data_IF_807031048428
#
_entry.id   IF_807031048428
#
_cell.length_a   1.000
_cell.length_b   1.000
_cell.length_c   1.000
_cell.angle_alpha   90.00
_cell.angle_beta   90.00
_cell.angle_gamma   90.00
#
_symmetry.space_group_name_H-M   'P 1'
#
loop_
_entity.id
_entity.type
_entity.pdbx_description
1 polymer ?
#
# COMPACT_ATOMS: atom_id res chain seq x y z
N UNK A 1 -3.85 -2.07 -37.58
CA UNK A 1 -3.10 -2.69 -36.87
C UNK A 1 -3.20 -3.81 -35.41
N UNK A 2 -2.75 -4.68 -35.77
CA UNK A 2 -2.97 -5.06 -34.53
C UNK A 2 -2.88 -5.06 -33.29
N UNK A 3 -3.87 -4.80 -32.27
CA UNK A 3 -3.83 -4.46 -31.16
C UNK A 3 -2.88 -4.83 -30.42
N UNK A 4 -2.66 -5.68 -30.47
CA UNK A 4 -1.96 -7.41 -29.54
C UNK A 4 -0.18 -6.96 -29.74
N UNK A 5 -0.01 -6.38 -31.26
CA UNK A 5 1.71 -5.89 -31.88
C UNK A 5 1.92 -4.37 -31.32
N UNK A 6 0.53 -3.36 -31.34
CA UNK A 6 0.70 -2.22 -30.35
C UNK A 6 0.60 -2.56 -29.16
N UNK A 7 0.12 -3.64 -28.00
CA UNK A 7 0.89 -3.36 -26.83
C UNK A 7 2.02 -4.33 -26.71
N UNK A 8 2.50 -5.34 -27.90
CA UNK A 8 4.02 -5.24 -27.23
C UNK A 8 4.46 -3.99 -27.59
N UNK A 9 4.85 -3.09 -28.22
CA UNK A 9 5.35 -2.07 -28.74
C UNK A 9 5.38 -1.59 -27.51
N UNK A 10 4.38 -0.84 -26.76
CA UNK A 10 3.81 0.00 -25.86
C UNK A 10 4.78 -0.27 -24.41
N UNK A 11 4.28 -1.97 -24.22
CA UNK A 11 4.84 -2.47 -22.96
C UNK A 11 6.72 -2.17 -22.93
N UNK A 12 7.39 -2.32 -23.86
CA UNK A 12 8.85 -1.89 -23.86
C UNK A 12 9.11 -0.46 -24.12
N UNK A 13 8.38 0.01 -24.36
CA UNK A 13 8.81 1.86 -23.88
C UNK A 13 8.94 2.21 -22.54
N UNK A 14 9.87 3.19 -22.16
CA UNK A 14 9.58 4.04 -20.56
C UNK A 14 8.29 4.48 -20.51
N UNK A 15 8.11 4.29 -19.25
CA UNK A 15 6.90 4.39 -18.81
C UNK A 15 6.65 6.86 -19.05
N UNK A 16 7.58 6.95 -18.88
CA UNK A 16 7.12 8.28 -19.29
C UNK A 16 6.74 8.42 -20.62
N UNK A 17 7.65 8.16 -21.83
CA UNK A 17 7.13 7.66 -23.10
C UNK A 17 5.90 7.12 -23.09
N UNK A 18 5.86 6.27 -22.52
CA UNK A 18 3.78 5.91 -22.78
C UNK A 18 3.04 6.58 -22.51
N UNK A 19 3.28 7.58 -20.99
CA UNK A 19 2.49 8.46 -20.70
C UNK A 19 2.29 10.08 -22.16
N UNK A 20 3.18 10.30 -22.62
CA UNK A 20 3.36 11.20 -23.65
C UNK A 20 2.80 10.72 -24.91
N UNK A 21 3.02 9.21 -25.19
CA UNK A 21 1.81 8.62 -26.59
C UNK A 21 0.83 8.52 -26.77
N UNK A 22 -0.23 8.67 -25.66
CA UNK A 22 -1.57 9.67 -25.10
C UNK A 22 -1.98 10.22 -26.34
N UNK A 23 -0.85 10.93 -26.43
CA UNK A 23 -1.46 12.34 -27.41
C UNK A 23 -1.19 11.77 -28.85
N UNK A 24 -0.62 10.93 -29.40
CA UNK A 24 -0.49 10.80 -30.79
C UNK A 24 -1.53 10.16 -31.90
N UNK A 25 -2.12 9.19 -31.25
CA UNK A 25 -3.99 9.20 -31.97
C UNK A 25 -4.63 8.26 -30.61
N UNK A 26 -5.82 8.60 -30.81
CA UNK A 26 -7.31 7.55 -30.39
C UNK A 26 -7.38 6.39 -30.22
N UNK A 27 -6.13 5.78 -30.81
CA UNK A 27 -6.42 4.31 -30.52
C UNK A 27 -5.19 3.61 -29.29
N UNK A 28 -4.19 4.54 -29.30
CA UNK A 28 -2.99 5.14 -28.66
C UNK A 28 -3.41 5.44 -27.21
N UNK A 29 -3.92 6.23 -27.22
CA UNK A 29 -4.68 7.03 -26.27
C UNK A 29 -5.70 5.80 -25.10
N UNK A 30 -6.86 5.02 -26.33
CA UNK A 30 -7.38 3.86 -25.49
C UNK A 30 -6.48 2.68 -24.87
N UNK A 31 -5.83 2.25 -25.74
CA UNK A 31 -5.22 1.03 -25.37
C UNK A 31 -4.48 1.73 -23.96
N UNK A 32 -3.41 2.59 -24.27
CA UNK A 32 -2.65 3.14 -22.67
C UNK A 32 -3.82 3.45 -21.61
N UNK A 33 -5.02 3.96 -21.96
CA UNK A 33 -5.89 4.60 -20.74
C UNK A 33 -6.93 2.85 -20.35
N UNK A 34 -7.24 2.55 -21.53
CA UNK A 34 -8.51 1.42 -21.08
C UNK A 34 -8.17 -0.14 -21.10
N UNK A 35 -6.99 -0.33 -21.86
CA UNK A 35 -6.35 -1.59 -21.81
C UNK A 35 -6.10 -2.83 -21.08
N UNK A 36 -6.59 -3.14 -20.87
CA UNK A 36 -6.32 -4.03 -19.53
C UNK A 36 -4.87 -5.30 -19.41
N UNK A 37 -4.90 -5.95 -21.21
CA UNK A 37 -3.53 -6.25 -21.40
C UNK A 37 -2.25 -5.46 -21.31
N UNK A 38 -2.18 -4.61 -22.30
CA UNK A 38 -1.10 -3.45 -21.62
C UNK A 38 -0.96 -3.42 -20.04
N UNK A 39 -1.90 -2.77 -19.78
CA UNK A 39 -1.85 -2.54 -17.77
C UNK A 39 -0.86 -3.93 -16.95
N UNK A 40 -1.44 -4.92 -17.44
CA UNK A 40 -0.60 -5.98 -16.97
C UNK A 40 0.66 -6.59 -17.33
N UNK A 41 1.12 -6.23 -18.19
CA UNK A 41 2.10 -6.30 -18.93
C UNK A 41 3.44 -5.31 -18.63
N UNK A 42 2.74 -3.96 -17.55
CA UNK A 42 3.70 -2.61 -17.70
C UNK A 42 4.66 -2.85 -16.37
N UNK A 43 5.96 -2.44 -16.48
CA UNK A 43 6.49 -2.76 -14.88
C UNK A 43 6.10 -2.07 -13.86
N UNK A 44 6.15 -3.02 -12.36
CA UNK A 44 6.06 -2.23 -11.53
C UNK A 44 6.91 -1.55 -10.77
N UNK A 45 6.74 -0.15 -10.13
CA UNK A 45 7.67 0.78 -9.75
C UNK A 45 7.16 0.51 -8.24
N UNK A 46 7.98 0.30 -7.35
CA UNK A 46 8.33 0.08 -6.11
C UNK A 46 7.92 1.46 -5.72
N UNK A 47 7.41 1.98 -4.97
CA UNK A 47 7.53 3.41 -3.95
C UNK A 47 7.38 2.89 -2.83
N UNK A 48 7.38 3.61 -1.95
CA UNK A 48 7.88 3.67 -0.65
C UNK A 48 7.88 5.25 -0.12
N UNK A 49 6.96 5.61 1.02
CA UNK A 49 6.97 6.76 1.58
C UNK A 49 7.86 6.89 2.96
N UNK A 50 8.55 8.19 3.29
CA UNK A 50 8.96 7.83 4.11
C UNK A 50 8.75 9.69 4.74
N UNK A 51 9.83 9.54 6.34
CA UNK A 51 9.40 10.79 6.81
C UNK A 51 10.82 11.57 7.38
N UNK A 52 11.75 12.69 6.71
CA UNK A 52 12.48 13.23 7.20
C UNK A 52 12.30 13.83 8.40
N UNK A 53 13.52 13.92 9.97
CA UNK A 53 13.49 14.60 10.53
C UNK A 53 14.60 15.64 10.49
N UNK A 54 14.51 16.90 10.16
CA UNK A 54 15.67 17.71 10.21
C UNK A 54 15.78 18.62 11.60
N UNK A 55 17.09 18.62 11.97
CA UNK A 55 17.52 19.07 13.13
C UNK A 55 16.20 20.18 13.69
N UNK A 56 16.06 21.26 12.71
CA UNK A 56 15.08 22.38 12.70
C UNK A 56 13.87 22.78 12.13
N UNK A 57 13.20 21.28 11.51
CA UNK A 57 12.06 21.41 11.10
C UNK A 57 11.29 20.37 11.01
N UNK A 58 9.73 20.46 10.41
CA UNK A 58 8.71 19.49 10.83
C UNK A 58 8.64 18.32 10.40
N UNK A 59 8.34 17.05 10.63
CA UNK A 59 8.01 15.65 9.54
C UNK A 59 7.59 16.26 8.11
N UNK A 60 7.89 16.50 7.31
CA UNK A 60 7.63 16.89 5.90
C UNK A 60 7.60 14.66 5.44
N UNK A 61 6.64 14.82 5.19
CA UNK A 61 6.43 13.29 4.59
C UNK A 61 6.97 13.62 2.63
N UNK A 62 8.02 12.43 2.58
CA UNK A 62 8.56 12.41 1.20
C UNK A 62 8.21 10.83 0.46
N UNK A 63 8.03 10.62 -0.74
CA UNK A 63 7.64 9.59 -1.63
C UNK A 63 8.89 9.19 -2.22
N UNK A 64 9.44 7.81 -2.35
CA UNK A 64 10.72 7.41 -3.04
C UNK A 64 9.62 6.22 -3.91
N UNK A 65 10.28 6.53 -5.25
CA UNK A 65 10.04 5.33 -6.33
C UNK A 65 11.36 4.21 -6.90
N UNK A 66 11.24 3.84 -7.30
CA UNK A 66 12.09 2.71 -7.85
C UNK A 66 12.90 3.32 -9.49
N UNK A 67 13.71 3.89 -9.52
CA UNK A 67 14.46 4.92 -10.41
C UNK A 67 15.04 3.48 -11.78
N UNK A 68 15.22 3.57 -12.96
CA UNK A 68 15.38 3.11 -14.00
C UNK A 68 17.17 2.38 -13.88
N UNK A 69 17.58 2.82 -12.94
CA UNK A 69 18.93 2.22 -12.10
C UNK A 69 19.31 1.53 -10.46
N UNK A 70 17.64 0.91 -10.57
CA UNK A 70 17.64 -0.07 -9.39
C UNK A 70 17.51 0.60 -7.66
N UNK A 71 17.90 1.92 -7.94
CA UNK A 71 17.71 2.56 -6.89
C UNK A 71 16.47 3.45 -6.06
N UNK A 72 15.91 3.86 -5.07
CA UNK A 72 14.93 4.50 -4.61
C UNK A 72 15.28 6.00 -4.95
N UNK A 73 14.65 6.56 -5.95
CA UNK A 73 14.46 8.53 -5.70
C UNK A 73 13.78 8.67 -4.69
N UNK A 74 14.53 9.64 -4.34
CA UNK A 74 13.53 10.29 -3.38
C UNK A 74 12.50 11.38 -4.24
N UNK A 75 11.52 11.88 -3.72
CA UNK A 75 10.41 12.70 -4.68
C UNK A 75 9.62 13.47 -3.64
N UNK A 76 8.97 14.73 -3.90
CA UNK A 76 8.59 15.61 -2.81
C UNK A 76 7.08 15.47 -3.47
N UNK A 77 5.76 15.49 -1.96
CA UNK A 77 4.58 15.93 -2.31
C UNK A 77 4.41 17.28 -1.98
N UNK A 78 4.96 18.29 -3.01
CA UNK A 78 5.12 19.70 -3.29
C UNK A 78 3.93 20.20 -4.24
N UNK A 79 3.23 18.70 -5.23
CA UNK A 79 2.15 18.84 -5.86
C UNK A 79 0.88 19.36 -4.94
N UNK A 80 0.99 18.69 -3.69
CA UNK A 80 -0.31 18.65 -2.77
C UNK A 80 0.08 19.97 -1.94
N UNK A 81 -0.80 20.75 -1.97
CA UNK A 81 -0.84 22.29 -1.09
C UNK A 81 -0.70 21.89 0.33
N UNK A 82 -1.65 20.44 1.14
CA UNK A 82 -1.34 20.46 2.49
C UNK A 82 -0.71 19.49 3.29
N UNK A 83 0.49 19.29 2.50
CA UNK A 83 1.45 17.84 2.49
C UNK A 83 2.22 18.19 4.13
N UNK A 84 2.21 19.64 4.39
CA UNK A 84 2.85 19.97 5.69
C UNK A 84 2.06 20.38 6.60
N UNK A 85 0.29 19.88 6.67
CA UNK A 85 -0.50 20.07 7.63
C UNK A 85 -0.95 18.73 7.45
N UNK A 86 -0.97 18.20 6.83
CA UNK A 86 -1.47 16.36 6.57
C UNK A 86 -0.46 15.58 7.25
N UNK A 87 -1.39 14.37 7.90
CA UNK A 87 -0.30 12.93 7.74
C UNK A 87 -0.85 11.97 6.61
N UNK A 88 0.05 11.05 6.65
CA UNK A 88 -0.57 10.16 5.18
C UNK A 88 -0.82 8.65 6.51
N UNK A 89 -2.33 8.72 6.29
CA UNK A 89 -2.95 6.72 6.92
C UNK A 89 -3.02 6.21 6.26
N UNK A 90 -3.24 5.89 4.74
CA UNK A 90 -3.19 4.27 4.58
C UNK A 90 -2.56 5.00 3.13
N UNK A 91 -2.30 3.54 2.30
CA UNK A 91 -1.27 3.21 1.19
C UNK A 91 -2.11 2.34 -0.09
N UNK A 92 -3.01 2.40 -1.08
CA UNK A 92 -3.22 0.95 -1.15
C UNK A 92 -3.12 1.87 -2.95
N UNK A 93 -2.49 0.43 -3.70
CA UNK A 93 -2.46 0.26 -4.91
C UNK A 93 -2.27 1.46 -6.20
N UNK A 94 -1.03 2.22 -5.12
CA UNK A 94 -0.60 3.54 -6.14
C UNK A 94 -1.50 4.79 -5.30
N UNK A 95 -2.37 4.80 -4.55
CA UNK A 95 -2.86 5.89 -4.05
C UNK A 95 -2.69 6.26 -2.67
N UNK A 96 -2.67 7.28 -2.03
CA UNK A 96 -2.44 7.55 -0.81
C UNK A 96 -4.19 8.12 0.06
N UNK A 97 -4.17 7.88 0.68
CA UNK A 97 -4.89 8.48 1.66
C UNK A 97 -4.71 9.13 3.13
N UNK A 98 -4.29 10.67 2.92
CA UNK A 98 -3.88 11.89 3.68
C UNK A 98 -5.31 12.48 4.39
N UNK A 99 -5.15 12.61 5.67
CA UNK A 99 -5.59 13.42 6.56
C UNK A 99 -5.17 14.83 6.82
N UNK A 100 -5.71 15.63 6.50
CA UNK A 100 -5.49 17.24 7.12
C UNK A 100 -6.49 17.48 8.35
N UNK A 101 -5.82 17.66 9.69
CA UNK A 101 -6.39 17.61 10.90
C UNK A 101 -6.88 19.13 11.12
N UNK A 102 -6.15 20.19 10.32
CA UNK A 102 -6.66 21.60 10.16
C UNK A 102 -7.82 21.56 9.48
N UNK A 103 -7.91 20.90 7.95
CA UNK A 103 -9.35 21.08 7.32
C UNK A 103 -10.46 20.01 7.75
N UNK A 104 -10.23 19.23 9.01
CA UNK A 104 -11.11 17.99 9.22
C UNK A 104 -11.37 17.20 8.11
N UNK A 105 -10.41 16.78 7.08
CA UNK A 105 -10.75 16.54 5.85
C UNK A 105 -9.85 15.73 5.23
N UNK A 106 -10.36 14.36 4.43
CA UNK A 106 -9.85 13.48 3.83
C UNK A 106 -8.69 14.25 2.56
N UNK A 107 -7.83 13.64 2.01
CA UNK A 107 -7.38 13.68 0.93
C UNK A 107 -7.00 12.62 0.04
N UNK A 108 -7.48 12.23 -1.32
CA UNK A 108 -7.08 11.04 -2.04
C UNK A 108 -5.89 11.54 -2.86
N UNK A 109 -4.62 11.17 -3.02
CA UNK A 109 -3.23 11.59 -3.96
C UNK A 109 -3.24 10.42 -4.67
N UNK A 110 -2.69 10.95 -6.25
CA UNK A 110 -1.77 9.89 -6.85
C UNK A 110 -0.41 10.64 -7.00
N UNK A 111 0.44 9.89 -6.69
CA UNK A 111 1.59 10.70 -7.04
C UNK A 111 2.05 10.50 -8.31
N UNK A 112 1.67 9.48 -8.69
CA UNK A 112 2.14 9.03 -10.38
C UNK A 112 1.41 10.16 -11.09
N UNK A 113 -0.08 10.42 -11.01
CA UNK A 113 -0.46 11.73 -12.20
C UNK A 113 -0.50 13.24 -11.42
N UNK A 114 0.82 13.00 -10.11
CA UNK A 114 0.29 14.60 -9.46
C UNK A 114 -1.02 15.32 -9.39
N UNK A 115 -1.91 14.36 -9.27
CA UNK A 115 -2.94 14.76 -9.07
C UNK A 115 -4.09 14.51 -7.35
N UNK A 116 -4.60 15.38 -6.86
CA UNK A 116 -5.80 14.98 -5.83
C UNK A 116 -6.27 15.61 -5.63
N UNK A 117 -7.43 14.69 -4.65
CA UNK A 117 -9.28 14.85 -4.13
C UNK A 117 -9.35 14.98 -2.80
N UNK A 118 -9.94 16.53 -2.35
CA UNK A 118 -10.69 16.65 -0.95
C UNK A 118 -12.07 16.07 -1.63
N UNK A 119 -12.22 15.03 -0.14
CA UNK A 119 -12.92 14.56 0.29
C UNK A 119 -14.21 15.17 1.06
N UNK A 120 -15.69 15.09 0.73
CA UNK A 120 -16.44 15.26 1.88
C UNK A 120 -16.16 15.06 3.31
N UNK A 121 -16.29 16.25 3.88
CA UNK A 121 -16.54 15.71 5.64
C UNK A 121 -17.31 14.70 5.97
N UNK A 122 -16.65 13.33 6.76
CA UNK A 122 -17.63 12.32 6.98
C UNK A 122 -18.64 12.97 8.17
N UNK A 123 -19.63 12.40 8.75
CA UNK A 123 -20.29 13.28 9.14
C UNK A 123 -20.42 12.74 11.23
N UNK A 124 -19.24 11.71 11.34
CA UNK A 124 -18.48 11.48 12.54
C UNK A 124 -17.22 11.40 12.21
N UNK A 125 -16.45 11.62 13.53
CA UNK A 125 -14.92 11.55 13.69
C UNK A 125 -14.27 10.11 13.66
N UNK A 126 -13.81 9.93 12.41
CA UNK A 126 -12.81 8.70 12.20
C UNK A 126 -11.56 8.33 13.31
N UNK A 127 -11.75 7.19 14.21
CA UNK A 127 -11.08 6.97 14.79
C UNK A 127 -10.10 5.77 14.07
N UNK A 128 -10.03 5.03 12.96
CA UNK A 128 -8.89 4.43 11.76
C UNK A 128 -9.60 4.75 10.61
N UNK A 129 -8.81 4.80 9.44
CA UNK A 129 -9.40 4.87 7.74
C UNK A 129 -8.01 4.09 6.85
N UNK A 130 -9.35 3.34 5.83
CA UNK A 130 -8.26 2.55 4.68
C UNK A 130 -8.96 2.99 3.54
N UNK A 131 -7.81 2.80 2.34
CA UNK A 131 -8.03 3.05 1.29
C UNK A 131 -8.43 1.92 0.93
N UNK A 132 -9.48 1.95 -0.26
CA UNK A 132 -9.90 0.28 -0.74
C UNK A 132 -10.04 0.57 -2.23
N UNK A 133 -8.93 0.23 -2.87
CA UNK A 133 -9.13 0.69 -4.06
C UNK A 133 -8.29 -0.58 -5.11
N UNK A 134 -8.80 -1.28 -6.06
CA UNK A 134 -8.05 -2.09 -6.87
C UNK A 134 -8.41 -2.09 -8.45
N UNK A 135 -7.67 -1.09 -9.28
CA UNK A 135 -7.56 -0.61 -10.26
C UNK A 135 -7.26 -1.64 -11.18
N UNK A 136 -7.33 -3.15 -11.18
CA UNK A 136 -7.41 -4.17 -11.77
C UNK A 136 -9.10 -4.88 -12.23
N UNK A 137 -9.61 -4.09 -11.46
CA UNK A 137 -11.36 -4.24 -11.28
C UNK A 137 -12.07 -2.83 -11.34
N UNK A 138 -11.59 -1.95 -10.80
CA UNK A 138 -12.51 -0.75 -10.62
C UNK A 138 -11.65 0.65 -11.27
N UNK A 139 -12.44 1.86 -11.59
CA UNK A 139 -11.31 2.75 -11.54
C UNK A 139 -11.69 3.56 -10.18
N UNK A 140 -12.64 3.13 -9.31
CA UNK A 140 -12.65 3.66 -8.50
C UNK A 140 -12.40 3.18 -7.38
N UNK A 141 -12.54 3.97 -6.40
CA UNK A 141 -11.74 3.87 -4.85
C UNK A 141 -12.68 3.97 -4.10
N UNK A 142 -12.43 3.74 -2.75
CA UNK A 142 -13.17 3.36 -1.33
C UNK A 142 -12.42 4.32 -0.15
N UNK A 143 -13.02 4.83 0.12
CA UNK A 143 -12.64 4.89 1.62
C UNK A 143 -13.11 4.85 2.91
N UNK A 144 -13.14 3.88 3.14
CA UNK A 144 -13.33 2.91 4.85
C UNK A 144 -12.97 4.00 5.81
N UNK A 145 -13.67 4.13 6.75
CA UNK A 145 -13.92 5.42 7.90
C UNK A 145 -14.34 4.64 9.35
N UNK A 146 -13.81 4.48 9.86
CA UNK A 146 -14.16 3.46 11.43
C UNK A 146 -14.52 4.61 12.71
N UNK A 147 -16.06 5.08 12.47
CA UNK A 147 -16.63 6.07 12.82
C UNK A 147 -17.09 5.58 14.53
N UNK A 148 -16.92 4.29 14.91
CA UNK A 148 -17.41 3.69 16.33
C UNK A 148 -17.35 1.98 16.07
N UNK A 149 -16.88 1.58 17.21
CA UNK A 149 -16.61 0.16 17.62
C UNK A 149 -18.15 0.03 18.80
N UNK A 150 -19.01 -0.94 17.91
CA UNK A 150 -19.85 -1.86 18.79
C UNK A 150 -19.41 -3.20 19.33
N UNK A 151 -19.67 -3.73 20.09
CA UNK A 151 -19.20 -4.69 20.98
C UNK A 151 -18.95 -5.77 20.63
N UNK A 152 -19.35 -6.13 18.99
CA UNK A 152 -18.78 -7.65 18.07
C UNK A 152 -18.73 -7.00 16.66
N UNK A 153 -18.13 -5.73 16.19
CA UNK A 153 -18.49 -4.88 15.16
C UNK A 153 -18.00 -3.54 15.62
N UNK A 154 -18.70 -2.93 13.79
CA UNK A 154 -17.88 -1.28 13.83
C UNK A 154 -19.56 -0.39 12.93
N UNK A 155 -19.34 0.82 13.48
CA UNK A 155 -20.12 2.00 12.34
C UNK A 155 -18.90 1.72 11.38
N UNK A 156 -19.28 2.24 10.36
CA UNK A 156 -18.60 2.62 9.40
C UNK A 156 -19.00 3.67 8.46
N UNK A 157 -18.40 4.53 7.61
CA UNK A 157 -18.84 5.32 7.40
C UNK A 157 -17.74 5.32 5.73
N UNK A 158 -18.37 5.09 4.70
CA UNK A 158 -17.70 4.28 3.45
C UNK A 158 -17.94 5.80 2.37
N UNK A 159 -16.72 6.69 2.16
CA UNK A 159 -16.61 7.28 0.72
C UNK A 159 -16.57 6.38 -0.63
N UNK A 160 -17.41 6.59 -1.98
CA UNK A 160 -17.42 6.05 -3.34
C UNK A 160 -16.91 6.82 -3.71
N UNK A 161 -15.87 7.02 -4.75
CA UNK A 161 -15.60 8.14 -5.26
C UNK A 161 -16.51 8.06 -7.02
N UNK A 162 -17.46 7.12 -7.26
CA UNK A 162 -18.22 7.09 -8.41
C UNK A 162 -19.78 8.27 -7.87
N UNK A 163 -19.87 7.86 -6.58
CA UNK A 163 -21.32 8.67 -5.85
C UNK A 163 -20.74 10.25 -5.88
N UNK A 164 -19.46 10.08 -4.88
CA UNK A 164 -18.76 11.30 -4.04
C UNK A 164 -19.38 11.53 -2.73
N UNK A 165 -20.03 10.76 -2.11
CA UNK A 165 -21.29 10.76 -1.12
C UNK A 165 -20.44 9.45 0.30
N UNK A 166 -20.60 9.88 1.10
CA UNK A 166 -20.33 9.15 2.59
C UNK A 166 -21.77 7.99 2.24
N UNK A 167 -21.49 6.64 2.55
CA UNK A 167 -22.34 5.96 3.44
C UNK A 167 -22.73 5.48 4.53
N UNK A 168 -22.91 5.00 5.63
CA UNK A 168 -22.92 4.93 6.40
C UNK A 168 -23.56 3.43 6.87
N UNK A 169 -22.66 2.38 7.05
CA UNK A 169 -22.59 1.05 7.35
C UNK A 169 -22.48 0.30 8.57
N UNK A 170 -23.17 -0.58 9.04
CA UNK A 170 -23.28 -1.18 10.38
C UNK A 170 -22.15 -2.94 9.64
N UNK A 171 -21.32 -3.16 10.64
CA UNK A 171 -20.63 -4.54 10.04
C UNK A 171 -20.89 -5.25 11.74
N UNK A 172 -20.88 -6.47 11.89
CA UNK A 172 -20.90 -7.26 12.52
C UNK A 172 -20.02 -8.62 12.17
N UNK A 173 -18.92 -8.89 13.18
CA UNK A 173 -18.36 -9.57 12.67
C UNK A 173 -17.76 -10.48 13.69
N UNK A 174 -19.04 -11.08 14.40
CA UNK A 174 -18.85 -11.77 16.11
C UNK A 174 -17.55 -12.42 16.70
N UNK A 175 -16.43 -11.07 17.15
CA UNK A 175 -15.43 -11.30 17.91
C UNK A 175 -15.39 -9.95 18.08
N UNK A 176 -15.20 -9.82 19.89
CA UNK A 176 -14.92 -8.61 20.90
C UNK A 176 -13.83 -7.51 19.80
N UNK A 177 -14.96 -6.16 19.77
CA UNK A 177 -13.57 -5.45 19.76
C UNK A 177 -12.68 -5.08 19.96
N UNK A 178 -12.41 -5.22 21.15
CA UNK A 178 -10.86 -5.03 21.92
C UNK A 178 -10.10 -5.75 21.33
N UNK A 179 -10.53 -7.03 20.04
CA UNK A 179 -9.56 -7.91 19.94
C UNK A 179 -8.83 -7.75 18.48
N UNK A 180 -9.82 -6.68 18.12
CA UNK A 180 -9.65 -6.20 16.69
C UNK A 180 -7.78 -5.15 16.61
N UNK A 181 -7.18 -4.81 15.73
CA UNK A 181 -6.28 -4.49 15.22
C UNK A 181 -6.05 -3.30 14.65
N UNK A 182 -5.03 -2.81 14.55
CA UNK A 182 -5.32 -1.69 13.72
C UNK A 182 -4.14 -1.73 12.37
N UNK A 183 -3.75 -3.32 11.88
CA UNK A 183 -3.00 -3.79 11.21
C UNK A 183 -4.30 -4.53 10.40
N UNK A 184 -4.51 -3.32 9.32
CA UNK A 184 -5.56 -3.63 8.14
C UNK A 184 -4.44 -3.93 6.87
N UNK A 185 -5.35 -4.92 5.95
CA UNK A 185 -5.11 -4.78 4.39
C UNK A 185 -6.25 -5.09 3.60
N UNK A 186 -6.18 -3.71 2.35
CA UNK A 186 -7.62 -3.96 1.21
C UNK A 186 -6.75 -5.31 -0.06
N UNK A 187 -7.16 -6.11 -0.13
CA UNK A 187 -7.09 -7.06 -0.83
C UNK A 187 -7.90 -7.74 -2.10
N UNK A 188 -8.73 -7.83 -3.14
CA UNK A 188 -9.46 -8.88 -3.50
C UNK A 188 -11.22 -8.23 -3.39
N UNK A 189 -11.51 -7.38 -3.42
CA UNK A 189 -12.48 -6.66 -2.96
C UNK A 189 -12.94 -6.45 -1.20
N UNK A 190 -12.08 -6.89 -0.68
CA UNK A 190 -12.28 -7.58 1.30
C UNK A 190 -11.11 -6.82 1.62
N UNK A 191 -11.87 -6.34 2.88
CA UNK A 191 -11.06 -5.48 3.79
C UNK A 191 -10.32 -6.55 4.86
N UNK A 192 -9.00 -6.86 5.17
CA UNK A 192 -8.61 -7.58 6.31
C UNK A 192 -8.27 -7.07 7.08
N UNK A 193 -8.21 -7.51 8.53
CA UNK A 193 -8.02 -7.12 9.71
C UNK A 193 -7.88 -7.37 10.81
N UNK A 194 -6.33 -7.63 11.39
CA UNK A 194 -6.08 -8.90 12.48
C UNK A 194 -6.32 -9.05 13.74
N UNK A 195 -7.13 -9.64 14.25
CA UNK A 195 -7.87 -10.06 15.27
C UNK A 195 -7.35 -10.76 16.35
N UNK A 196 -7.09 -10.49 17.76
CA UNK A 196 -6.41 -11.33 18.82
C UNK A 196 -6.76 -12.83 19.43
N UNK A 197 -6.74 -13.43 19.66
CA UNK A 197 -5.37 -13.54 20.01
C UNK A 197 -5.09 -14.72 17.92
N UNK A 198 -5.70 -15.11 17.25
CA UNK A 198 -5.64 -16.27 16.00
C UNK A 198 -6.69 -15.92 15.13
N UNK A 199 -7.00 -14.60 14.78
CA UNK A 199 -7.94 -14.43 13.99
C UNK A 199 -7.57 -13.51 12.38
N UNK A 200 -7.64 -13.72 11.49
CA UNK A 200 -8.08 -12.41 10.34
C UNK A 200 -9.70 -12.02 9.86
N UNK A 201 -9.98 -11.01 10.33
CA UNK A 201 -11.38 -10.63 10.00
C UNK A 201 -11.38 -10.04 8.42
N UNK A 202 -12.24 -10.61 7.08
CA UNK A 202 -12.60 -9.88 5.99
C UNK A 202 -13.76 -9.75 5.94
N UNK A 203 -13.99 -8.13 5.87
CA UNK A 203 -15.07 -7.31 5.42
C UNK A 203 -15.18 -7.31 3.65
N UNK A 204 -16.47 -7.67 3.65
CA UNK A 204 -16.88 -7.30 1.94
C UNK A 204 -16.72 -5.88 1.44
N UNK A 205 -16.12 -4.94 0.69
CA UNK A 205 -16.34 -3.75 0.82
C UNK A 205 -17.08 -2.99 -0.03
N UNK A 206 -17.62 -4.38 -1.09
CA UNK A 206 -18.97 -3.89 -2.00
C UNK A 206 -20.02 -4.55 -1.44
N UNK A 207 -20.47 -5.09 -0.32
CA UNK A 207 -21.76 -5.37 0.01
C UNK A 207 -21.52 -4.85 1.85
N UNK A 208 -20.76 -4.98 2.70
CA UNK A 208 -20.40 -4.57 3.68
C UNK A 208 -21.94 -5.57 5.03
N UNK A 209 -22.22 -6.34 4.02
CA UNK A 209 -23.06 -7.53 4.65
C UNK A 209 -22.72 -8.52 5.40
N UNK A 210 -21.32 -9.32 4.76
CA UNK A 210 -20.71 -10.50 5.10
C UNK A 210 -19.41 -10.19 5.67
N UNK A 211 -19.18 -10.90 6.94
CA UNK A 211 -17.69 -10.73 7.24
C UNK A 211 -17.34 -12.06 7.38
N UNK A 212 -16.03 -12.25 6.91
CA UNK A 212 -15.79 -13.79 6.82
C UNK A 212 -14.40 -13.71 8.38
N UNK A 213 -14.77 -14.90 9.35
CA UNK A 213 -13.28 -15.40 10.05
C UNK A 213 -12.51 -16.25 9.66
N UNK A 214 -11.03 -15.89 9.31
CA UNK A 214 -10.19 -17.01 9.18
C UNK A 214 -9.12 -17.48 10.27
N UNK A 215 -9.22 -18.59 10.70
CA UNK A 215 -7.95 -19.00 11.99
C UNK A 215 -6.59 -18.58 11.35
N UNK A 216 -5.91 -17.75 12.00
CA UNK A 216 -4.16 -17.82 11.79
C UNK A 216 -3.95 -19.12 11.83
N UNK A 217 -2.76 -19.23 11.04
CA UNK A 217 -1.71 -20.32 11.45
C UNK A 217 -1.05 -20.47 12.70
N UNK A 218 -0.71 -19.33 12.91
CA UNK A 218 -0.05 -19.18 14.29
C UNK A 218 -0.95 -17.67 15.26
N UNK A 219 -0.41 -17.90 16.53
CA UNK A 219 -0.97 -16.46 17.44
C UNK A 219 -0.44 -14.59 16.96
N UNK A 220 -1.22 -14.31 17.06
CA UNK A 220 -0.81 -12.73 16.46
C UNK A 220 0.30 -12.34 17.55
N UNK A 221 1.67 -12.26 16.76
CA UNK A 221 2.82 -11.49 17.95
C UNK A 221 3.18 -9.87 17.36
N UNK A 222 4.14 -9.90 18.10
CA UNK A 222 4.53 -8.49 17.95
C UNK A 222 5.51 -8.13 16.75
N UNK A 223 4.82 -7.38 16.19
CA UNK A 223 5.06 -6.65 14.40
C UNK A 223 4.13 -7.54 13.68
N UNK A 224 3.12 -9.01 13.88
CA UNK A 224 2.60 -9.39 13.06
C UNK A 224 2.05 -8.42 11.78
N UNK A 225 2.06 -9.03 10.52
CA UNK A 225 1.57 -7.70 9.11
C UNK A 225 0.85 -9.00 8.06
N UNK A 226 0.00 -7.95 7.71
CA UNK A 226 -1.09 -9.06 6.51
C UNK A 226 -0.88 -8.08 5.07
N UNK A 227 -0.78 -8.46 4.34
CA UNK A 227 -0.82 -7.90 2.93
C UNK A 227 -0.70 -8.85 1.57
N UNK A 228 -0.85 -8.46 0.87
CA UNK A 228 -0.53 -9.15 -0.66
C UNK A 228 0.81 -9.45 -1.30
N UNK A 229 1.03 -10.31 -1.90
CA UNK A 229 1.79 -10.95 -2.76
C UNK A 229 1.15 -12.03 -3.26
N UNK A 230 2.19 -12.06 -4.62
CA UNK A 230 1.73 -13.27 -5.97
C UNK A 230 0.24 -13.50 -5.67
N UNK A 231 -0.79 -12.62 -5.79
CA UNK A 231 -2.15 -12.89 -6.06
C UNK A 231 -2.56 -13.47 -4.47
N UNK A 232 -1.86 -13.50 -3.85
CA UNK A 232 -2.55 -14.23 -2.08
C UNK A 232 -2.42 -13.21 -1.16
N UNK A 233 -3.71 -13.60 -0.01
CA UNK A 233 -3.29 -13.05 1.23
C UNK A 233 -1.69 -13.75 1.79
N UNK A 234 -1.23 -12.83 2.48
CA UNK A 234 -0.26 -13.56 3.27
C UNK A 234 -0.09 -12.72 4.34
N UNK A 235 0.34 -13.54 5.63
CA UNK A 235 0.61 -13.36 6.96
C UNK A 235 2.16 -13.39 7.49
N UNK A 236 2.52 -12.50 8.24
CA UNK A 236 4.03 -12.86 8.45
C UNK A 236 3.72 -11.88 9.89
N UNK A 237 4.89 -12.64 10.92
CA UNK A 237 5.40 -12.51 12.28
C UNK A 237 6.39 -13.07 11.79
N UNK A 238 7.30 -11.91 13.45
CA UNK A 238 8.71 -12.25 14.10
C UNK A 238 8.06 -13.55 15.41
N UNK A 239 9.42 -14.50 15.28
CA UNK A 239 9.59 -15.11 16.26
C UNK A 239 10.39 -15.41 16.65
N UNK A 240 11.31 -14.77 17.58
CA UNK A 240 12.73 -14.52 18.14
C UNK A 240 13.43 -14.25 16.94
N UNK A 241 14.40 -14.83 16.60
CA UNK A 241 15.25 -14.24 15.23
C UNK A 241 14.36 -14.80 14.11
N UNK A 242 13.45 -15.50 13.84
CA UNK A 242 12.88 -15.49 12.78
C UNK A 242 11.82 -14.82 12.05
N UNK A 243 11.57 -15.31 11.13
CA UNK A 243 10.61 -14.49 10.34
C UNK A 243 10.00 -15.43 9.30
N UNK A 244 8.54 -15.96 10.18
CA UNK A 244 7.46 -16.48 9.43
C UNK A 244 6.54 -16.01 8.44
N UNK A 245 6.94 -16.96 7.44
CA UNK A 245 5.55 -16.15 6.17
C UNK A 245 4.86 -17.51 6.00
N UNK A 246 3.59 -17.18 5.53
CA UNK A 246 2.33 -18.01 5.44
C UNK A 246 2.10 -17.21 4.19
N UNK A 247 1.25 -18.08 3.16
CA UNK A 247 0.03 -17.67 2.03
C UNK A 247 -1.28 -18.37 2.49
N UNK A 248 -1.87 -17.68 2.27
CA UNK A 248 -3.63 -18.42 2.73
C UNK A 248 -3.82 -18.75 0.80
N UNK A 249 -4.09 -20.08 1.54
CA UNK A 249 -4.42 -20.94 -0.07
C UNK A 249 -6.00 -21.17 -0.48
N UNK A 250 -7.22 -20.98 0.78
CA UNK A 250 -8.21 -20.91 0.54
C UNK A 250 -8.80 -20.64 1.79
N UNK A 251 -9.31 -19.32 1.19
CA UNK A 251 -9.91 -18.86 2.21
C UNK A 251 -11.19 -19.12 3.40
N UNK A 252 -11.90 -19.91 2.46
CA UNK A 252 -13.43 -20.29 2.77
C UNK A 252 -12.98 -21.86 3.65
N UNK A 253 -12.02 -22.22 3.53
CA UNK A 253 -11.46 -23.53 4.80
C UNK A 253 -9.86 -22.76 5.72
N UNK A 254 -10.00 -21.80 5.54
CA UNK A 254 -8.93 -20.87 6.00
C UNK A 254 -7.64 -21.97 6.22
N UNK A 255 -7.22 -22.87 4.79
CA UNK A 255 -5.97 -23.07 4.92
C UNK A 255 -4.75 -22.33 4.79
N UNK A 256 -3.78 -22.57 5.54
CA UNK A 256 -2.53 -21.33 5.12
C UNK A 256 -1.37 -22.52 4.91
N UNK A 257 -0.68 -22.42 4.08
CA UNK A 257 0.30 -22.91 3.24
C UNK A 257 2.10 -22.25 4.36
N UNK A 258 2.63 -22.79 4.89
CA UNK A 258 4.27 -22.07 5.38
C UNK A 258 4.92 -21.89 3.91
N UNK A 259 5.15 -20.81 4.02
CA UNK A 259 6.29 -20.26 2.37
C UNK A 259 7.73 -19.89 2.87
N UNK A 260 7.76 -19.50 3.98
CA UNK A 260 9.32 -19.37 4.36
C UNK A 260 9.42 -18.79 6.04
N UNK A 261 10.51 -19.56 6.61
CA UNK A 261 10.93 -19.03 7.85
C UNK A 261 12.75 -18.57 7.96
N UNK A 262 12.42 -17.41 8.02
CA UNK A 262 14.11 -16.71 7.58
C UNK A 262 14.91 -16.55 8.86
N UNK A 263 15.68 -16.42 8.60
CA UNK A 263 16.60 -16.53 9.97
C UNK A 263 17.36 -14.75 9.77
N UNK A 264 16.80 -14.07 10.97
CA UNK A 264 16.95 -12.63 10.64
C UNK A 264 18.80 -12.57 10.82
N UNK A 265 19.31 -13.49 11.35
CA UNK A 265 21.10 -13.07 11.86
C UNK A 265 21.68 -13.69 10.35
N UNK A 266 21.01 -15.02 9.57
CA UNK A 266 21.69 -15.10 8.43
C UNK A 266 21.79 -13.82 7.34
N UNK A 267 20.15 -13.26 7.72
CA UNK A 267 20.06 -11.69 6.54
C UNK A 267 21.32 -11.08 6.75
N UNK A 268 21.24 -10.37 8.30
CA UNK A 268 22.33 -9.41 8.21
C UNK A 268 23.58 -9.80 7.78
N UNK A 269 24.01 -10.89 7.95
CA UNK A 269 25.37 -11.28 7.42
C UNK A 269 25.59 -11.30 5.77
N UNK A 270 24.03 -12.09 4.84
CA UNK A 270 24.04 -11.55 3.96
C UNK A 270 24.03 -10.20 2.97
N UNK A 271 23.31 -9.30 3.65
CA UNK A 271 23.00 -8.11 3.71
C UNK A 271 24.42 -7.17 3.60
N UNK A 272 25.91 -7.97 4.05
CA UNK A 272 26.75 -6.80 3.92
C UNK A 272 26.73 -5.67 4.91
N UNK A 273 25.78 -5.41 6.17
CA UNK A 273 25.24 -4.10 6.58
C UNK A 273 26.23 -4.12 7.51
N UNK A 274 27.04 -2.50 7.32
CA UNK A 274 27.80 -2.20 8.37
C UNK A 274 27.38 -1.94 9.65
N UNK A 275 27.46 -2.34 10.72
CA UNK A 275 27.14 -2.22 12.29
C UNK A 275 26.23 -0.69 12.28
N UNK A 276 25.68 -0.43 12.52
CA UNK A 276 25.22 0.77 13.04
C UNK A 276 26.29 1.51 13.52
N UNK A 277 26.34 3.06 13.55
CA UNK A 277 27.40 4.05 14.13
C UNK A 277 26.81 3.94 15.41
N UNK A 278 25.65 3.37 16.16
CA UNK A 278 25.49 3.55 17.23
C UNK A 278 25.07 2.38 17.74
N UNK A 279 26.27 1.99 19.26
CA UNK A 279 25.86 0.91 19.33
C UNK A 279 24.82 0.57 20.48
N UNK A 280 23.65 1.07 20.46
CA UNK A 280 22.90 1.40 21.90
C UNK A 280 21.76 0.74 21.04
N UNK A 281 21.50 0.39 19.72
CA UNK A 281 19.78 -0.21 19.20
C UNK A 281 20.42 -1.55 18.30
N UNK A 282 19.59 -2.52 19.01
CA UNK A 282 19.61 -3.49 18.53
C UNK A 282 19.55 -3.73 17.31
N UNK A 283 20.16 -4.57 16.37
CA UNK A 283 20.28 -4.47 14.67
C UNK A 283 18.46 -5.07 14.94
N UNK A 284 17.39 -3.81 14.45
CA UNK A 284 16.48 -3.77 14.28
C UNK A 284 15.86 -4.10 12.76
N UNK A 285 15.99 -5.66 12.65
CA UNK A 285 14.95 -6.43 11.38
C UNK A 285 13.79 -6.11 11.82
N UNK A 286 13.20 -4.94 10.85
CA UNK A 286 11.40 -4.75 11.09
C UNK A 286 10.94 -5.10 9.58
N UNK A 287 10.22 -6.47 9.65
CA UNK A 287 9.20 -5.80 8.62
C UNK A 287 8.63 -5.23 7.96
N UNK A 288 8.80 -4.48 6.62
CA UNK A 288 8.08 -3.38 5.81
C UNK A 288 7.08 -3.56 5.12
N UNK A 289 7.36 -4.72 4.41
CA UNK A 289 6.18 -5.38 3.29
C UNK A 289 6.55 -6.35 2.67
N UNK A 290 5.15 -6.70 2.16
CA UNK A 290 5.22 -7.51 0.68
C UNK A 290 5.48 -7.22 -0.47
N UNK A 291 6.53 -7.88 -1.27
CA UNK A 291 6.04 -7.48 -2.61
C UNK A 291 4.80 -8.05 -3.49
N UNK A 292 4.58 -7.36 -4.03
CA UNK A 292 2.67 -6.94 -4.48
C UNK A 292 2.40 -8.59 -5.73
N UNK A 293 3.56 -9.03 -6.16
CA UNK A 293 3.87 -10.29 -7.05
C UNK A 293 5.06 -10.97 -7.28
N UNK A 294 6.14 -11.14 -7.31
CA UNK A 294 7.13 -11.52 -6.94
C UNK A 294 6.84 -11.57 -5.32
N UNK A 295 7.57 -13.14 -4.88
CA UNK A 295 7.54 -13.65 -3.68
C UNK A 295 8.63 -13.35 -2.82
N UNK A 296 9.31 -11.70 -2.80
CA UNK A 296 9.77 -11.19 -2.19
C UNK A 296 9.31 -9.98 -1.06
N UNK A 297 10.13 -10.23 0.32
CA UNK A 297 9.58 -9.50 1.45
C UNK A 297 10.32 -7.98 1.92
N UNK A 298 9.89 -7.21 1.86
CA UNK A 298 11.07 -5.72 2.14
C UNK A 298 11.33 -5.85 3.29
N UNK A 299 12.38 -5.90 4.21
CA UNK A 299 12.86 -6.05 5.38
C UNK A 299 13.86 -4.38 5.54
N UNK A 300 13.46 -4.10 6.90
CA UNK A 300 14.89 -3.06 7.43
C UNK A 300 15.53 -3.66 7.82
N UNK A 301 16.89 -3.66 7.41
CA UNK A 301 17.85 -4.03 8.56
C UNK A 301 19.09 -3.31 8.25
N UNK A 302 19.58 -2.74 9.69
CA UNK A 302 20.66 -1.97 10.11
C UNK A 302 20.90 -0.75 9.24
N UNK A 303 19.83 0.00 8.67
CA UNK A 303 19.71 1.69 8.23
C UNK A 303 19.71 1.11 6.46
N UNK A 304 19.43 -0.01 6.33
CA UNK A 304 19.31 -0.70 4.60
C UNK A 304 18.19 -1.21 4.23
N UNK A 305 17.40 -1.04 3.28
CA UNK A 305 16.20 -1.75 3.24
C UNK A 305 16.66 -2.69 2.08
N UNK A 306 16.09 -4.47 2.54
CA UNK A 306 16.70 -5.23 2.06
C UNK A 306 15.30 -5.71 1.20
N UNK A 307 15.50 -6.60 -0.01
CA UNK A 307 14.50 -7.54 -0.36
C UNK A 307 15.11 -8.51 -0.48
N UNK A 308 14.27 -9.60 0.12
CA UNK A 308 14.83 -11.25 0.86
C UNK A 308 13.36 -12.00 -0.42
N UNK A 309 14.22 -12.77 -1.27
CA UNK A 309 13.26 -13.58 -1.89
C UNK A 309 13.24 -14.67 -1.26
N UNK A 310 11.73 -14.99 -0.93
CA UNK A 310 11.55 -16.41 0.01
C UNK A 310 11.76 -17.71 -0.74
N UNK A 311 12.06 -17.57 -2.13
CA UNK A 311 11.67 -18.71 -2.33
C UNK A 311 13.35 -19.23 -2.82
N UNK A 312 14.19 -18.57 -3.44
CA UNK A 312 15.45 -18.56 -3.65
C UNK A 312 16.24 -19.01 -2.66
N UNK A 313 15.41 -17.69 -0.69
CA UNK A 313 16.69 -17.77 0.52
C UNK A 313 18.12 -16.74 -0.37
N UNK A 314 17.59 -15.97 -1.06
CA UNK A 314 18.84 -14.75 -1.84
C UNK A 314 18.19 -13.54 -1.44
N UNK A 315 18.97 -12.45 -0.48
CA UNK A 315 19.13 -11.38 -0.54
C UNK A 315 19.58 -10.00 -2.19
N UNK A 316 18.09 -9.74 -2.37
CA UNK A 316 17.89 -8.93 -3.55
C UNK A 316 18.44 -7.59 -3.00
N UNK A 317 19.04 -7.07 -4.33
CA UNK A 317 20.22 -5.93 -4.18
C UNK A 317 19.26 -4.96 -3.21
N UNK A 318 20.24 -4.47 -2.29
CA UNK A 318 18.95 -3.36 -1.43
C UNK A 318 18.98 -2.10 -2.21
N UNK A 319 17.89 -1.60 -2.10
CA UNK A 319 17.77 -0.50 -2.61
C UNK A 319 18.61 0.71 -1.69
N UNK A 320 19.26 0.83 -1.57
CA UNK A 320 20.53 2.20 -0.64
C UNK A 320 19.31 3.64 -1.28
N UNK A 321 19.15 3.64 0.21
CA UNK A 321 17.96 4.76 0.02
C UNK A 321 19.46 5.88 -0.35
N UNK A 322 18.97 7.09 -0.75
CA UNK A 322 20.35 7.84 -1.20
C UNK A 322 21.08 8.75 -0.20
N UNK A 323 21.65 9.25 0.00
CA UNK A 323 22.50 10.01 0.57
C UNK A 323 21.48 10.98 1.67
N UNK A 324 20.36 12.01 0.71
CA UNK A 324 19.53 12.09 1.78
C UNK A 324 18.61 12.11 2.66
N UNK A 325 18.73 10.58 2.72
CA UNK A 325 17.87 9.67 3.73
C UNK A 325 18.69 9.00 4.97
N UNK A 326 20.07 9.26 4.60
CA UNK A 326 20.45 8.91 5.67
C UNK A 326 20.54 9.94 6.90
N UNK A 327 19.65 10.90 7.25
CA UNK A 327 19.24 11.74 8.22
C UNK A 327 17.40 11.74 8.14
N UNK A 328 17.19 10.82 7.85
CA UNK A 328 15.50 10.57 8.19
C UNK A 328 15.65 9.66 9.51
N UNK A 329 14.81 10.12 10.44
CA UNK A 329 15.19 9.46 11.69
C UNK A 329 13.87 8.52 12.38
N UNK A 330 12.49 8.79 11.49
CA UNK A 330 11.39 8.04 11.70
C UNK A 330 11.03 7.48 10.30
N UNK A 331 11.03 6.20 10.81
CA UNK A 331 10.65 5.16 9.03
C UNK A 331 9.44 4.34 9.25
N UNK A 332 8.34 4.80 8.51
CA UNK A 332 6.76 4.71 8.24
C UNK A 332 6.98 4.36 7.05
N UNK A 333 7.24 3.69 6.43
CA UNK A 333 7.98 2.74 5.01
C UNK A 333 6.16 1.99 4.45
N UNK A 334 5.52 2.16 3.66
CA UNK A 334 4.46 1.63 2.82
C UNK A 334 5.46 1.67 1.48
N UNK A 335 5.73 0.56 1.38
CA UNK A 335 5.74 -0.26 -0.24
C UNK A 335 4.48 -0.98 -0.84
N UNK A 336 4.29 -0.44 -1.77
CA UNK A 336 3.02 -0.72 -2.82
C UNK A 336 3.46 -0.49 -3.93
N UNK A 337 3.78 -1.55 -5.34
CA UNK A 337 3.75 -1.30 -6.66
C UNK A 337 2.89 0.25 -6.45
N UNK A 338 3.59 1.27 -6.83
CA UNK A 338 2.99 2.27 -8.59
C UNK A 338 2.02 1.05 -9.22
N UNK A 339 0.67 1.07 -9.40
CA UNK A 339 -0.53 0.67 -9.81
C UNK A 339 -0.10 0.58 -11.32
N UNK A 340 0.55 -0.63 -11.54
CA UNK A 340 0.54 -0.84 -13.63
C UNK A 340 -0.54 -0.12 -14.14
N UNK A 341 -1.88 0.12 -13.16
CA UNK A 341 -3.03 0.53 -14.11
C UNK A 341 -3.15 2.25 -13.80
N UNK A 342 -2.85 2.88 -14.72
CA UNK A 342 -2.83 4.30 -14.87
C UNK A 342 -4.36 4.46 -15.20
N UNK A 343 -5.20 4.25 -14.17
CA UNK A 343 -6.45 4.55 -13.88
C UNK A 343 -6.20 6.56 -13.62
N UNK A 344 -7.37 7.10 -14.73
CA UNK A 344 -7.97 8.45 -14.03
C UNK A 344 -8.56 8.94 -13.12
N UNK A 345 -8.71 7.85 -12.11
CA UNK A 345 -9.58 7.92 -11.09
C UNK A 345 -9.70 9.22 -10.51
N UNK A 346 -9.04 10.03 -10.40
CA UNK A 346 -8.68 11.32 -9.76
C UNK A 346 -9.08 12.43 -11.17
N UNK A 347 -9.19 11.58 -12.43
CA UNK A 347 -9.00 12.91 -13.41
C UNK A 347 -10.55 13.71 -13.54
N UNK A 348 -11.91 13.56 -12.48
CA UNK A 348 -13.02 14.65 -12.59
C UNK A 348 -13.56 14.94 -11.49
N UNK A 349 -13.72 16.15 -11.55
CA UNK A 349 -14.64 16.81 -10.45
C UNK A 349 -14.11 18.52 -10.60
N UNK A 350 -14.32 19.16 -11.40
CA UNK A 350 -14.64 20.26 -11.54
C UNK A 350 -15.20 20.68 -12.69
N UNK A 351 -16.17 21.74 -12.60
CA UNK A 351 -17.27 22.04 -13.63
C UNK A 351 -16.35 22.61 -14.44
N UNK A 352 -16.40 22.20 -15.72
CA UNK A 352 -15.62 23.31 -16.48
C UNK A 352 -17.11 24.55 -16.99
N UNK A 353 -16.52 25.78 -16.04
CA UNK A 353 -16.83 27.05 -16.10
C UNK A 353 -16.70 27.57 -17.83
N UNK A 354 -17.16 27.58 -18.91
CA UNK A 354 -16.54 27.91 -19.75
C UNK A 354 -15.64 29.42 -19.83
N UNK A 355 -14.63 29.38 -19.89
CA UNK A 355 -14.11 30.64 -21.20
C UNK A 355 -13.57 30.28 -22.47
N UNK A 356 -14.39 30.71 -23.17
CA UNK A 356 -13.58 31.51 -24.55
C UNK A 356 -12.54 31.36 -24.82
#
# INVERSE_FOLDING_TARGET
MDDDLLVEILTRLPLKSLFRFKCVCKEWCRLISDDDHLRRKLPLVTSAIFYTLEPNLTEEPRYACTSSDGGLRGCSLTFFPFHQSSTIVDVCNGLLLSYSSLLSAFHVLSPATRRWRKLPKPSKRSQLSILAFDPCNSSEFKVVSFAGWVEQGAELEVFASDTGNWVEHQVHWGIHSDAMSTTMCFFDSTLYILARPNYIVGIDVTSFGTCSKIELPDPIKHEARIGKSGGCLCYAHRDGDQLKIWKLRDSNRGEWVVRGVVSIPSMVERSHCRSAPFPCLPPQCKFMAFHPQREVVYLWLAGKMVGYDVNEGLVEEACELGKEMERAYLFRIWFFPFSRYMSNCLADVQGSSHCT
#
